data_IF_657452975674
#
_entry.id   IF_657452975674
#
_cell.length_a   1.000
_cell.length_b   1.000
_cell.length_c   1.000
_cell.angle_alpha   90.00
_cell.angle_beta   90.00
_cell.angle_gamma   90.00
#
_symmetry.space_group_name_H-M   'P 1'
#
loop_
_entity.id
_entity.type
_entity.pdbx_description
1 polymer ?
#
# COMPACT_ATOMS: atom_id res chain seq x y z
N UNK A 1 -42.55 55.80 52.87
CA UNK A 1 -42.95 55.82 54.61
C UNK A 1 -44.31 56.48 55.15
N UNK A 2 -44.58 57.74 54.64
CA UNK A 2 -45.75 58.72 55.23
C UNK A 2 -47.12 57.54 54.92
N UNK A 3 -46.84 57.29 53.98
CA UNK A 3 -48.50 56.34 53.85
C UNK A 3 -48.80 54.51 54.30
N UNK A 4 -47.31 54.40 54.58
CA UNK A 4 -47.84 53.13 55.67
C UNK A 4 -47.70 53.57 57.06
N UNK A 5 -47.88 54.37 57.30
CA UNK A 5 -47.53 55.20 58.91
C UNK A 5 -49.02 55.64 58.95
N UNK A 6 -49.75 56.18 57.72
CA UNK A 6 -51.52 56.59 58.02
C UNK A 6 -51.76 55.51 57.66
N UNK A 7 -51.76 54.49 56.83
CA UNK A 7 -52.54 53.09 57.03
C UNK A 7 -52.59 51.95 58.12
N UNK A 8 -51.44 51.83 58.76
CA UNK A 8 -50.86 51.98 59.91
C UNK A 8 -51.62 51.73 60.74
N UNK A 9 -52.04 54.00 61.61
CA UNK A 9 -52.76 54.09 61.83
C UNK A 9 -54.38 54.25 61.90
N UNK A 10 -54.91 53.83 60.51
CA UNK A 10 -55.96 53.56 60.49
C UNK A 10 -56.88 52.29 60.84
N UNK A 11 -55.36 51.60 60.66
CA UNK A 11 -56.10 49.80 61.07
C UNK A 11 -56.63 49.95 62.18
N UNK A 12 -55.42 49.95 63.21
CA UNK A 12 -55.30 50.23 64.50
C UNK A 12 -56.80 50.84 65.15
N UNK A 13 -57.21 52.14 64.36
CA UNK A 13 -58.18 53.14 64.88
C UNK A 13 -59.22 52.12 64.48
N UNK A 14 -59.36 51.53 63.36
CA UNK A 14 -60.63 50.65 62.92
C UNK A 14 -60.47 49.95 63.96
N UNK A 15 -59.56 48.73 64.32
CA UNK A 15 -59.87 47.88 65.15
C UNK A 15 -60.36 48.16 66.68
N UNK A 16 -59.88 49.18 67.10
CA UNK A 16 -59.94 49.67 68.56
C UNK A 16 -61.78 50.14 68.41
N UNK A 17 -62.42 50.81 67.03
CA UNK A 17 -63.06 51.07 66.94
C UNK A 17 -64.26 50.14 67.39
N UNK A 18 -64.08 48.65 66.70
CA UNK A 18 -64.72 47.53 66.31
C UNK A 18 -65.04 46.65 67.64
N UNK A 19 -63.73 46.79 68.56
CA UNK A 19 -63.73 46.30 69.68
C UNK A 19 -64.53 47.42 71.09
N UNK A 20 -64.45 48.44 70.46
CA UNK A 20 -65.41 49.19 71.62
C UNK A 20 -66.54 49.50 71.28
N UNK A 21 -67.42 48.45 70.05
CA UNK A 21 -68.68 48.64 69.83
C UNK A 21 -69.13 47.37 70.05
N UNK A 22 -68.01 46.15 69.88
CA UNK A 22 -68.42 44.79 70.51
C UNK A 22 -68.82 45.42 72.20
N UNK A 23 -67.92 46.14 72.87
CA UNK A 23 -68.21 45.84 74.07
C UNK A 23 -69.21 46.57 74.78
N UNK A 24 -69.76 47.69 73.92
CA UNK A 24 -70.96 48.26 74.36
C UNK A 24 -71.83 47.89 73.85
N UNK A 25 -72.91 47.03 74.20
CA UNK A 25 -74.42 46.44 73.66
C UNK A 25 -75.32 46.73 73.54
N UNK A 26 -74.99 47.85 72.05
CA UNK A 26 -76.27 48.41 71.93
C UNK A 26 -76.88 47.58 70.37
N UNK A 27 -78.24 47.76 70.41
CA UNK A 27 -78.62 47.76 69.06
C UNK A 27 -78.80 48.37 68.03
N UNK A 28 -77.57 47.71 67.14
CA UNK A 28 -77.04 48.82 65.82
C UNK A 28 -78.07 48.60 64.91
N UNK A 29 -78.43 49.27 64.34
CA UNK A 29 -79.78 48.82 63.13
C UNK A 29 -79.08 48.45 61.97
N UNK A 30 -80.07 47.39 61.18
CA UNK A 30 -79.47 46.68 60.24
C UNK A 30 -78.77 47.55 59.00
N UNK A 31 -78.99 49.21 58.82
CA UNK A 31 -78.49 49.88 57.97
C UNK A 31 -77.20 50.51 58.38
N UNK A 32 -76.87 50.41 59.80
CA UNK A 32 -75.13 50.42 60.10
C UNK A 32 -74.29 49.33 59.98
N UNK A 33 -74.65 48.28 60.08
CA UNK A 33 -73.77 47.33 59.64
C UNK A 33 -73.46 46.80 57.86
N UNK A 34 -74.08 47.65 57.39
CA UNK A 34 -73.85 47.39 55.73
C UNK A 34 -72.78 48.45 55.19
N UNK A 35 -72.74 49.68 55.80
CA UNK A 35 -71.71 50.75 55.69
C UNK A 35 -70.36 50.43 56.24
N UNK A 36 -70.73 49.63 57.13
CA UNK A 36 -69.65 49.27 58.34
C UNK A 36 -68.40 47.85 57.57
N UNK A 37 -69.39 47.08 57.11
CA UNK A 37 -69.11 45.70 55.97
C UNK A 37 -68.49 46.19 54.76
N UNK A 38 -68.62 47.42 53.91
CA UNK A 38 -68.23 47.87 53.48
C UNK A 38 -67.15 48.72 52.96
N UNK A 39 -66.49 49.24 54.36
CA UNK A 39 -65.03 49.84 54.39
C UNK A 39 -64.24 48.77 54.98
N UNK A 40 -64.71 47.74 55.26
CA UNK A 40 -63.65 46.51 55.38
C UNK A 40 -63.41 45.88 54.21
N UNK A 41 -64.53 45.80 53.26
CA UNK A 41 -64.37 44.68 51.95
C UNK A 41 -63.45 46.32 51.34
N UNK A 42 -63.46 47.64 51.33
CA UNK A 42 -62.70 48.41 50.41
C UNK A 42 -61.12 48.24 50.73
N UNK A 43 -60.87 48.21 52.50
CA UNK A 43 -59.71 47.97 52.92
C UNK A 43 -58.61 46.92 52.83
N UNK A 44 -59.55 45.52 52.43
CA UNK A 44 -59.16 44.18 52.51
C UNK A 44 -58.78 44.03 50.75
N UNK A 45 -59.73 44.58 49.72
CA UNK A 45 -59.31 45.21 48.42
C UNK A 45 -58.55 45.79 48.15
N UNK A 46 -57.92 46.58 49.27
CA UNK A 46 -56.86 47.12 49.10
C UNK A 46 -55.69 46.58 49.39
N UNK A 47 -55.73 46.29 50.29
CA UNK A 47 -54.37 45.12 50.81
C UNK A 47 -54.23 44.17 49.63
N UNK A 48 -55.45 43.34 49.20
CA UNK A 48 -54.74 42.38 48.35
C UNK A 48 -54.11 42.92 46.89
N UNK A 49 -55.22 43.93 46.65
CA UNK A 49 -54.54 44.83 45.04
C UNK A 49 -52.37 45.01 45.76
N UNK A 50 -52.54 45.82 46.43
CA UNK A 50 -50.85 45.70 47.22
C UNK A 50 -50.35 44.43 47.25
N UNK A 51 -50.84 43.61 47.63
CA UNK A 51 -49.99 42.34 48.21
C UNK A 51 -49.53 41.44 46.19
N UNK A 52 -50.91 42.22 45.42
CA UNK A 52 -50.33 41.55 44.12
C UNK A 52 -49.60 42.36 43.76
N UNK A 53 -49.21 43.35 43.43
CA UNK A 53 -48.07 44.34 43.28
C UNK A 53 -47.10 43.91 43.91
N UNK A 54 -47.15 43.80 45.23
CA UNK A 54 -45.65 43.24 45.70
C UNK A 54 -45.41 42.37 45.17
N UNK A 55 -46.06 41.21 45.42
CA UNK A 55 -45.63 39.85 44.49
C UNK A 55 -45.08 39.91 43.19
N UNK A 56 -45.72 40.44 42.18
CA UNK A 56 -45.38 40.99 40.95
C UNK A 56 -44.00 41.78 40.56
N UNK A 57 -43.53 42.54 41.50
CA UNK A 57 -42.20 43.12 41.92
C UNK A 57 -41.25 42.37 42.31
N UNK A 58 -41.58 41.46 43.17
CA UNK A 58 -40.58 40.24 44.06
C UNK A 58 -40.17 39.36 42.84
N UNK A 59 -41.30 38.93 42.35
CA UNK A 59 -40.80 37.93 40.76
C UNK A 59 -39.81 38.02 39.70
N UNK A 60 -40.31 39.49 39.52
CA UNK A 60 -39.14 40.48 38.63
C UNK A 60 -38.19 40.72 39.29
N UNK A 61 -38.29 41.17 40.40
CA UNK A 61 -36.58 41.19 41.15
C UNK A 61 -35.95 39.70 41.50
N UNK A 62 -36.88 38.89 41.42
CA UNK A 62 -36.28 37.31 41.93
C UNK A 62 -35.28 36.98 39.90
N UNK A 63 -36.45 36.83 39.32
CA UNK A 63 -36.03 36.83 37.65
C UNK A 63 -34.85 37.69 37.78
N UNK A 64 -34.64 38.93 37.90
CA UNK A 64 -33.54 39.56 37.76
C UNK A 64 -32.28 39.67 38.49
N UNK A 65 -32.58 38.86 39.93
CA UNK A 65 -31.32 38.68 40.42
C UNK A 65 -30.69 37.31 40.03
N UNK A 66 -31.73 36.01 39.04
CA UNK A 66 -31.20 35.37 38.76
C UNK A 66 -29.86 34.95 37.10
N UNK A 67 -30.61 36.97 36.82
CA UNK A 67 -29.95 36.68 35.44
C UNK A 67 -28.56 37.25 35.48
N UNK A 68 -28.54 38.18 37.26
CA UNK A 68 -27.36 39.32 37.35
C UNK A 68 -26.08 38.27 38.04
N UNK A 69 -27.05 36.91 38.51
CA UNK A 69 -25.41 35.86 39.39
C UNK A 69 -25.35 35.15 38.05
N UNK A 70 -26.09 34.41 36.90
CA UNK A 70 -25.57 34.08 35.98
C UNK A 70 -24.28 34.63 35.38
N UNK A 71 -24.61 36.03 35.18
CA UNK A 71 -23.57 37.12 34.05
C UNK A 71 -22.49 37.51 35.43
N UNK A 72 -22.60 37.25 36.25
CA UNK A 72 -21.37 37.18 36.91
C UNK A 72 -20.13 36.03 37.33
N UNK A 73 -21.30 35.08 37.30
CA UNK A 73 -20.32 33.81 37.13
C UNK A 73 -19.74 33.67 35.38
N UNK A 74 -20.51 34.29 34.12
CA UNK A 74 -19.66 33.75 32.95
C UNK A 74 -18.65 35.03 33.07
N UNK A 75 -18.86 36.08 33.44
CA UNK A 75 -17.55 36.97 33.78
C UNK A 75 -16.72 36.53 34.48
N UNK A 76 -16.84 35.84 35.66
CA UNK A 76 -15.72 35.21 36.16
C UNK A 76 -14.97 33.98 35.65
N UNK A 77 -15.67 33.14 34.87
CA UNK A 77 -15.50 31.92 34.12
C UNK A 77 -14.51 32.46 32.77
N UNK A 78 -14.71 33.29 32.12
CA UNK A 78 -14.11 34.43 30.74
C UNK A 78 -12.86 34.80 31.26
N UNK A 79 -12.86 35.62 32.62
CA UNK A 79 -11.87 36.33 33.23
C UNK A 79 -10.80 35.10 33.64
N UNK A 80 -11.24 33.78 33.94
CA UNK A 80 -10.48 33.03 34.68
C UNK A 80 -10.02 32.39 33.07
N UNK A 81 -10.33 32.12 32.09
CA UNK A 81 -9.70 31.20 30.82
C UNK A 81 -9.46 31.99 30.22
N UNK A 82 -9.74 33.27 29.63
CA UNK A 82 -9.14 33.76 28.95
C UNK A 82 -8.12 35.14 29.29
N UNK A 83 -8.03 35.26 30.52
CA UNK A 83 -7.36 36.11 31.30
C UNK A 83 -8.02 37.80 31.05
N UNK A 84 -8.74 38.16 30.37
CA UNK A 84 -9.69 39.25 29.79
C UNK A 84 -10.78 39.24 30.61
N UNK A 85 -11.27 40.90 31.01
CA UNK A 85 -12.27 41.27 31.74
C UNK A 85 -13.35 40.85 30.61
N UNK A 86 -14.72 40.77 30.92
CA UNK A 86 -16.00 40.63 29.84
C UNK A 86 -15.94 42.04 30.43
N UNK A 87 -15.84 42.93 28.79
CA UNK A 87 -16.91 44.35 28.65
C UNK A 87 -18.16 44.30 28.12
N UNK A 88 -18.10 43.53 27.03
CA UNK A 88 -19.07 44.04 26.42
C UNK A 88 -19.59 42.41 25.07
N UNK A 89 -20.46 42.11 24.60
CA UNK A 89 -20.79 41.00 24.18
C UNK A 89 -19.92 40.47 22.38
N UNK A 90 -19.66 41.95 22.07
CA UNK A 90 -18.70 41.27 20.83
C UNK A 90 -17.19 41.09 21.72
N UNK A 91 -16.93 41.14 22.63
CA UNK A 91 -15.25 40.41 22.92
C UNK A 91 -15.84 39.12 23.12
N UNK A 92 -16.93 38.59 23.85
CA UNK A 92 -17.02 37.49 23.75
C UNK A 92 -17.47 36.95 22.45
N UNK A 93 -18.03 36.96 21.88
CA UNK A 93 -18.21 36.70 20.26
C UNK A 93 -17.07 36.69 19.25
N UNK A 94 -16.03 37.84 19.74
CA UNK A 94 -14.85 37.16 18.77
C UNK A 94 -13.92 35.78 19.13
N UNK A 95 -13.37 36.41 21.04
CA UNK A 95 -13.07 35.18 21.36
C UNK A 95 -13.67 33.95 20.69
N UNK A 96 -14.54 34.04 20.96
CA UNK A 96 -15.16 32.33 20.78
C UNK A 96 -15.43 32.33 19.20
N UNK A 97 -15.24 33.30 18.21
CA UNK A 97 -15.15 32.46 16.76
C UNK A 97 -13.45 32.42 16.62
N UNK A 98 -12.76 33.03 17.33
CA UNK A 98 -11.34 33.11 17.38
C UNK A 98 -10.46 31.62 17.82
N UNK A 99 -11.09 31.03 18.97
CA UNK A 99 -11.11 29.99 19.48
C UNK A 99 -11.74 28.77 18.73
N UNK A 100 -13.03 28.49 17.96
CA UNK A 100 -13.52 27.99 16.81
C UNK A 100 -12.55 27.66 15.82
N UNK A 101 -11.87 28.67 15.49
CA UNK A 101 -11.31 28.71 14.40
C UNK A 101 -9.80 27.79 14.62
N UNK A 102 -9.30 28.39 15.73
CA UNK A 102 -8.10 27.58 16.16
C UNK A 102 -8.73 26.14 16.44
N UNK A 103 -9.41 25.71 16.97
CA UNK A 103 -9.68 24.17 17.20
C UNK A 103 -10.25 23.96 15.83
N UNK A 104 -11.01 24.30 14.62
CA UNK A 104 -11.10 23.94 13.60
C UNK A 104 -9.73 23.01 13.17
N UNK A 105 -8.56 24.43 13.54
CA UNK A 105 -7.36 24.09 12.24
C UNK A 105 -6.68 23.08 13.20
N UNK A 106 -7.10 22.85 14.65
CA UNK A 106 -6.64 21.07 15.77
C UNK A 106 -7.47 20.34 15.45
N UNK A 107 -7.90 20.43 14.61
CA UNK A 107 -8.77 18.93 14.20
C UNK A 107 -8.36 18.68 12.82
N UNK A 108 -8.15 19.49 11.88
CA UNK A 108 -7.40 19.20 10.59
C UNK A 108 -6.20 18.66 10.78
N UNK A 109 -5.26 19.55 11.58
CA UNK A 109 -4.12 18.88 12.03
C UNK A 109 -4.10 17.28 12.62
N UNK A 110 -4.98 17.02 13.64
CA UNK A 110 -5.30 15.47 14.10
C UNK A 110 -5.85 14.76 12.66
N UNK A 111 -6.56 14.87 11.69
CA UNK A 111 -6.80 14.38 10.74
C UNK A 111 -5.80 14.06 10.07
N UNK A 112 -5.00 15.01 9.18
CA UNK A 112 -3.60 14.83 8.67
C UNK A 112 -3.08 13.80 9.68
N UNK A 113 -2.52 14.14 10.95
CA UNK A 113 -1.36 13.11 11.79
C UNK A 113 -2.10 11.87 11.97
N UNK A 114 -3.07 11.32 12.04
CA UNK A 114 -4.40 10.16 11.84
C UNK A 114 -3.89 9.52 10.53
N UNK A 115 -4.05 9.99 9.18
CA UNK A 115 -2.83 9.85 8.14
C UNK A 115 -2.65 9.33 7.57
N UNK A 116 -1.36 10.14 8.24
CA UNK A 116 0.21 10.27 7.95
C UNK A 116 0.36 8.63 8.92
N UNK A 117 -0.16 8.80 10.41
CA UNK A 117 -0.17 7.31 10.91
C UNK A 117 -0.47 5.92 10.59
N UNK A 118 -1.60 6.03 9.69
CA UNK A 118 -2.32 5.16 9.10
C UNK A 118 -1.18 4.63 8.11
N UNK A 119 -0.91 5.94 6.95
CA UNK A 119 0.55 5.54 5.67
C UNK A 119 1.74 5.02 6.28
N UNK A 120 2.05 5.30 7.42
CA UNK A 120 3.11 4.50 8.03
C UNK A 120 3.06 3.37 8.73
N UNK A 121 1.85 2.73 9.22
CA UNK A 121 1.45 1.17 9.49
C UNK A 121 1.47 0.57 8.46
N UNK A 122 1.01 1.36 7.53
CA UNK A 122 0.63 0.36 6.18
C UNK A 122 2.05 0.22 5.31
N UNK A 123 3.27 1.34 5.48
CA UNK A 123 4.62 1.09 4.77
C UNK A 123 4.90 0.11 5.57
N UNK A 124 5.33 0.35 7.33
CA UNK A 124 5.69 -1.06 8.00
C UNK A 124 5.83 -2.22 7.19
N UNK A 125 4.08 -2.48 7.41
CA UNK A 125 3.61 -3.95 7.42
C UNK A 125 3.87 -4.34 6.04
N UNK A 126 3.98 -3.58 4.89
CA UNK A 126 4.89 -3.59 3.81
C UNK A 126 6.08 -4.06 3.76
N UNK A 127 7.00 -3.55 4.51
CA UNK A 127 8.44 -3.70 4.25
C UNK A 127 8.47 -5.16 5.13
N UNK A 128 7.76 -5.46 6.36
CA UNK A 128 8.10 -6.87 7.01
C UNK A 128 7.77 -7.59 5.99
N UNK A 129 6.65 -7.43 5.45
CA UNK A 129 6.01 -8.52 4.93
C UNK A 129 7.47 -9.15 3.44
N UNK A 130 7.74 -8.19 2.76
CA UNK A 130 8.76 -8.18 1.57
C UNK A 130 10.06 -8.75 2.30
N UNK A 131 10.32 -8.19 4.11
CA UNK A 131 11.78 -9.26 4.11
C UNK A 131 11.28 -10.80 4.58
N UNK A 132 9.65 -10.97 5.51
CA UNK A 132 10.03 -12.40 5.85
C UNK A 132 9.85 -12.98 4.37
N UNK A 133 9.54 -12.28 3.54
CA UNK A 133 9.58 -13.43 1.84
C UNK A 133 10.76 -13.63 1.57
N UNK A 134 12.08 -13.37 2.36
CA UNK A 134 13.42 -13.47 1.97
C UNK A 134 13.92 -14.45 3.23
N UNK A 135 13.31 -13.75 4.48
CA UNK A 135 13.90 -14.35 6.08
C UNK A 135 12.78 -15.29 6.53
N UNK A 136 13.06 -16.34 7.10
CA UNK A 136 12.56 -17.65 7.63
C UNK A 136 12.23 -16.97 8.96
N UNK A 137 12.88 -15.94 9.78
CA UNK A 137 12.61 -15.18 11.21
C UNK A 137 11.66 -14.23 11.04
N UNK A 138 10.74 -13.55 12.17
CA UNK A 138 10.20 -12.51 12.36
C UNK A 138 11.56 -11.81 12.43
N UNK A 139 11.48 -10.21 11.79
CA UNK A 139 12.35 -9.53 11.45
C UNK A 139 11.56 -8.00 12.23
N UNK A 140 12.42 -7.49 12.93
CA UNK A 140 12.49 -6.17 13.40
C UNK A 140 12.31 -4.87 12.84
N UNK A 141 12.09 -4.16 13.22
CA UNK A 141 12.82 -2.99 12.34
C UNK A 141 14.32 -2.32 12.51
N UNK A 142 14.77 -2.78 13.99
CA UNK A 142 16.15 -2.27 14.64
C UNK A 142 17.07 -3.75 13.54
N UNK A 143 16.69 -4.59 12.71
CA UNK A 143 17.58 -5.65 12.21
C UNK A 143 17.44 -5.56 10.63
N UNK A 144 16.70 -4.70 10.15
CA UNK A 144 16.65 -4.20 8.86
C UNK A 144 17.22 -4.17 8.09
N UNK A 145 18.16 -3.16 8.50
CA UNK A 145 19.84 -2.82 7.70
C UNK A 145 20.48 -3.85 7.78
N UNK A 146 20.80 -5.14 8.92
CA UNK A 146 21.68 -5.65 8.92
C UNK A 146 21.13 -6.63 7.95
N UNK A 147 19.62 -7.50 8.23
CA UNK A 147 19.03 -8.48 7.02
C UNK A 147 19.23 -7.60 5.42
N UNK A 148 19.12 -6.49 5.00
CA UNK A 148 18.73 -5.62 4.07
C UNK A 148 20.72 -6.19 3.19
N UNK A 149 21.20 -5.08 4.22
CA UNK A 149 23.05 -5.74 4.08
C UNK A 149 23.37 -7.45 3.44
N UNK A 150 22.86 -8.56 4.47
CA UNK A 150 23.24 -9.65 4.27
C UNK A 150 22.22 -10.16 2.90
N UNK A 151 21.35 -9.79 2.62
CA UNK A 151 20.47 -9.97 1.42
C UNK A 151 21.43 -9.64 0.13
N UNK A 152 22.02 -8.33 0.43
CA UNK A 152 22.61 -7.63 -1.07
C UNK A 152 23.71 -7.96 -1.40
N UNK A 153 24.32 -8.50 -0.09
CA UNK A 153 25.71 -9.43 -0.43
C UNK A 153 25.58 -10.44 -0.72
N UNK A 154 24.27 -11.33 -0.31
CA UNK A 154 24.15 -12.78 -0.91
C UNK A 154 23.80 -12.67 -2.52
N UNK A 155 22.78 -11.70 -2.58
CA UNK A 155 22.84 -11.40 -4.22
C UNK A 155 23.32 -10.94 -5.40
N UNK A 156 24.51 -10.77 -4.47
CA UNK A 156 25.92 -10.20 -5.15
C UNK A 156 26.44 -11.52 -5.67
N UNK A 157 27.09 -12.38 -4.59
CA UNK A 157 27.78 -13.51 -4.61
C UNK A 157 27.02 -14.79 -5.53
N UNK A 158 25.81 -14.91 -5.23
CA UNK A 158 24.87 -15.72 -6.54
C UNK A 158 25.13 -15.21 -7.54
N UNK A 159 25.02 -14.21 -7.52
CA UNK A 159 25.26 -13.26 -9.73
C UNK A 159 26.32 -13.65 -9.81
N UNK A 160 27.93 -13.74 -9.26
CA UNK A 160 28.83 -13.60 -9.38
C UNK A 160 29.10 -15.21 -9.69
N UNK A 161 28.55 -16.28 -8.74
CA UNK A 161 28.76 -17.73 -9.43
C UNK A 161 28.03 -17.77 -10.43
N UNK A 162 26.55 -17.39 -10.99
CA UNK A 162 25.90 -17.72 -12.02
C UNK A 162 26.84 -17.66 -13.15
N UNK A 163 27.39 -16.04 -13.15
CA UNK A 163 28.31 -15.81 -13.73
C UNK A 163 29.58 -16.70 -14.31
N UNK A 164 30.37 -17.36 -13.20
CA UNK A 164 31.18 -18.32 -12.97
C UNK A 164 30.74 -19.09 -13.86
N UNK A 165 29.37 -20.10 -13.40
CA UNK A 165 29.06 -21.34 -14.20
C UNK A 165 28.54 -20.74 -15.44
N UNK A 166 28.25 -19.83 -15.76
CA UNK A 166 27.81 -19.72 -17.29
C UNK A 166 28.81 -19.27 -18.01
N UNK A 167 30.48 -19.22 -17.52
CA UNK A 167 32.03 -19.11 -18.22
C UNK A 167 32.18 -20.27 -18.31
N UNK A 168 31.82 -21.35 -17.40
CA UNK A 168 32.41 -22.74 -17.80
C UNK A 168 31.31 -23.32 -18.37
N UNK A 169 29.69 -23.06 -19.18
CA UNK A 169 28.94 -23.55 -19.54
C UNK A 169 29.06 -23.10 -21.20
N UNK A 170 30.21 -21.81 -20.99
CA UNK A 170 30.32 -21.53 -22.75
C UNK A 170 31.47 -22.68 -23.21
N UNK A 171 32.67 -23.08 -21.99
CA UNK A 171 33.43 -23.63 -23.06
C UNK A 171 33.24 -25.45 -23.67
N UNK A 172 31.77 -25.40 -23.17
CA UNK A 172 31.24 -26.53 -23.81
C UNK A 172 31.04 -26.42 -25.07
N UNK A 173 30.44 -25.15 -25.45
CA UNK A 173 30.04 -24.86 -26.87
C UNK A 173 28.61 -25.28 -27.27
N UNK A 174 28.43 -25.25 -26.16
CA UNK A 174 26.65 -26.08 -26.61
C UNK A 174 25.65 -24.32 -26.51
N UNK A 175 24.57 -23.82 -27.30
CA UNK A 175 23.51 -23.07 -26.90
C UNK A 175 22.56 -23.44 -26.10
N UNK A 176 22.27 -22.53 -25.43
CA UNK A 176 21.39 -22.75 -24.06
C UNK A 176 19.87 -23.30 -24.37
N UNK A 177 19.92 -22.88 -25.80
CA UNK A 177 18.39 -23.09 -27.11
C UNK A 177 18.04 -24.49 -26.74
N UNK A 178 19.65 -25.68 -26.57
CA UNK A 178 19.66 -27.09 -26.63
C UNK A 178 19.97 -27.54 -25.71
N UNK A 179 19.67 -26.51 -24.32
CA UNK A 179 19.29 -27.15 -22.58
C UNK A 179 18.17 -28.36 -22.77
N UNK A 180 18.46 -28.94 -22.32
CA UNK A 180 17.29 -30.21 -21.89
C UNK A 180 16.69 -29.80 -20.11
N UNK A 181 15.51 -29.70 -20.62
CA UNK A 181 14.68 -29.29 -19.39
C UNK A 181 14.62 -29.85 -18.16
N UNK A 182 14.94 -31.70 -18.38
CA UNK A 182 14.72 -32.83 -17.84
C UNK A 182 16.24 -32.83 -17.16
N UNK A 183 16.16 -33.72 -16.06
CA UNK A 183 17.37 -34.02 -14.87
C UNK A 183 18.13 -35.27 -15.48
N UNK A 184 18.93 -35.42 -16.11
CA UNK A 184 19.51 -36.47 -16.89
C UNK A 184 20.24 -36.70 -15.83
N UNK A 185 20.10 -38.09 -15.16
CA UNK A 185 20.83 -38.92 -14.15
C UNK A 185 22.43 -38.95 -14.26
N UNK A 186 22.90 -38.44 -15.62
CA UNK A 186 24.61 -38.60 -15.51
C UNK A 186 24.93 -37.01 -15.32
N UNK A 187 25.45 -37.07 -14.23
CA UNK A 187 26.57 -35.61 -13.94
C UNK A 187 27.28 -35.34 -14.85
N UNK A 188 27.61 -34.36 -15.34
CA UNK A 188 28.74 -33.49 -15.94
C UNK A 188 30.37 -34.08 -14.91
N UNK A 189 31.21 -34.34 -15.67
CA UNK A 189 32.32 -34.12 -14.74
C UNK A 189 33.16 -33.68 -15.90
N UNK A 190 34.13 -32.48 -15.57
CA UNK A 190 35.06 -32.10 -16.57
C UNK A 190 36.09 -33.08 -17.00
N UNK A 191 36.68 -33.96 -16.00
CA UNK A 191 37.67 -34.66 -16.37
C UNK A 191 37.31 -35.98 -17.60
N UNK A 192 35.90 -36.39 -17.25
CA UNK A 192 35.45 -37.29 -18.48
C UNK A 192 34.93 -37.28 -19.76
N UNK A 193 34.85 -35.90 -19.65
CA UNK A 193 34.44 -34.73 -20.60
C UNK A 193 35.54 -34.92 -21.71
N UNK A 194 36.71 -34.13 -20.92
CA UNK A 194 38.11 -33.90 -21.71
C UNK A 194 38.37 -35.82 -22.25
N UNK A 195 38.49 -36.62 -21.16
CA UNK A 195 39.00 -37.63 -22.05
C UNK A 195 38.13 -38.32 -23.25
N UNK A 196 36.82 -38.33 -22.96
CA UNK A 196 35.99 -38.59 -24.56
C UNK A 196 36.45 -37.67 -25.62
N UNK A 197 36.33 -36.70 -25.07
CA UNK A 197 36.75 -34.94 -26.49
C UNK A 197 37.96 -35.58 -27.03
N UNK A 198 38.86 -35.85 -25.96
CA UNK A 198 40.30 -36.82 -27.09
C UNK A 198 40.15 -38.27 -27.12
N UNK A 199 39.45 -38.92 -27.02
CA UNK A 199 39.22 -40.43 -27.70
C UNK A 199 38.53 -40.08 -28.79
N UNK A 200 37.63 -39.15 -28.63
CA UNK A 200 36.82 -38.82 -29.79
C UNK A 200 37.28 -38.28 -31.04
N UNK A 201 38.72 -37.15 -30.79
CA UNK A 201 39.73 -36.39 -31.80
C UNK A 201 40.34 -37.90 -32.45
N UNK A 202 40.61 -38.64 -31.39
CA UNK A 202 41.80 -39.76 -32.00
C UNK A 202 41.25 -40.77 -33.00
N UNK A 203 39.96 -41.37 -32.66
CA UNK A 203 39.32 -42.07 -33.77
C UNK A 203 38.93 -41.31 -34.81
N UNK A 204 38.54 -40.28 -35.01
CA UNK A 204 38.30 -39.12 -36.19
C UNK A 204 39.57 -39.33 -37.06
N UNK A 205 40.83 -39.22 -36.77
CA UNK A 205 41.90 -38.98 -37.13
C UNK A 205 42.20 -40.89 -37.69
N UNK A 206 41.49 -41.34 -36.93
CA UNK A 206 42.02 -42.85 -37.73
C UNK A 206 41.18 -43.02 -38.26
N UNK A 207 39.91 -42.46 -38.25
CA UNK A 207 38.72 -42.36 -39.71
C UNK A 207 39.30 -41.94 -40.80
N UNK A 208 39.64 -40.83 -41.08
CA UNK A 208 40.46 -39.93 -41.88
C UNK A 208 41.41 -40.80 -42.54
N UNK A 209 42.74 -41.56 -41.76
CA UNK A 209 43.93 -42.02 -42.26
C UNK A 209 43.13 -43.54 -42.94
N UNK A 210 41.87 -44.07 -42.45
CA UNK A 210 41.58 -45.22 -43.16
C UNK A 210 40.98 -44.84 -44.48
N UNK A 211 40.26 -43.55 -44.85
CA UNK A 211 39.62 -42.96 -45.52
C UNK A 211 40.22 -43.01 -46.93
N UNK A 212 42.03 -42.45 -46.29
CA UNK A 212 42.62 -42.02 -47.58
C UNK A 212 43.80 -43.11 -47.87
N UNK A 213 43.36 -44.53 -47.03
CA UNK A 213 43.96 -45.48 -47.50
C UNK A 213 43.39 -46.02 -48.65
N UNK A 214 41.91 -46.46 -47.91
CA UNK A 214 40.82 -46.70 -49.14
C UNK A 214 41.38 -45.57 -50.34
N UNK A 215 41.40 -44.75 -50.44
CA UNK A 215 41.30 -44.19 -51.65
C UNK A 215 42.48 -44.07 -52.82
N UNK A 216 43.75 -44.23 -51.87
CA UNK A 216 44.96 -44.85 -52.36
C UNK A 216 45.02 -45.91 -53.15
N UNK A 217 44.15 -47.07 -52.33
CA UNK A 217 44.03 -48.55 -52.86
C UNK A 217 42.68 -48.14 -54.34
N UNK A 218 41.91 -47.56 -54.48
CA UNK A 218 41.30 -47.66 -55.70
C UNK A 218 42.00 -46.96 -56.72
N UNK A 219 42.95 -46.42 -57.21
CA UNK A 219 44.17 -46.04 -57.84
C UNK A 219 44.99 -47.46 -58.32
N UNK A 220 45.12 -48.50 -57.34
CA UNK A 220 45.87 -49.55 -57.61
C UNK A 220 44.78 -50.54 -58.57
N UNK A 221 43.88 -50.17 -58.67
CA UNK A 221 43.02 -51.12 -59.58
C UNK A 221 43.05 -51.19 -60.47
N UNK A 222 44.03 -49.91 -61.39
CA UNK A 222 44.32 -50.09 -62.45
C UNK A 222 45.59 -50.24 -63.02
N UNK A 223 45.63 -51.92 -62.87
CA UNK A 223 46.91 -52.77 -63.74
C UNK A 223 47.93 -52.15 -64.09
N UNK A 224 47.13 -50.73 -65.06
CA UNK A 224 48.01 -50.57 -66.29
C UNK A 224 48.50 -49.23 -65.77
N UNK A 225 48.00 -48.90 -64.52
CA UNK A 225 48.46 -47.30 -63.78
C UNK A 225 47.77 -46.04 -65.03
N UNK A 226 46.65 -46.19 -66.08
CA UNK A 226 46.06 -45.52 -66.31
C UNK A 226 45.29 -44.53 -65.37
N UNK A 227 44.88 -44.73 -64.33
CA UNK A 227 44.14 -44.05 -63.03
C UNK A 227 45.33 -43.36 -62.19
N UNK A 228 45.51 -41.86 -62.49
CA UNK A 228 47.26 -41.17 -61.95
C UNK A 228 45.80 -39.91 -60.75
N UNK A 229 46.61 -40.38 -59.26
CA UNK A 229 46.10 -39.23 -58.29
C UNK A 229 46.88 -38.16 -58.63
N UNK A 230 45.92 -36.80 -59.04
CA UNK A 230 46.14 -35.49 -59.24
C UNK A 230 46.51 -34.84 -57.00
N UNK A 231 47.36 -35.04 -57.02
CA UNK A 231 48.12 -33.92 -55.34
C UNK A 231 47.27 -32.79 -55.50
N UNK A 232 47.47 -32.28 -56.39
CA UNK A 232 46.69 -30.39 -56.41
C UNK A 232 45.53 -30.66 -55.78
N UNK A 233 44.81 -31.76 -56.53
CA UNK A 233 43.15 -31.60 -56.47
C UNK A 233 42.96 -32.42 -55.84
N UNK A 234 43.52 -33.23 -55.63
CA UNK A 234 43.44 -34.65 -54.34
C UNK A 234 42.13 -35.28 -55.01
N UNK A 235 42.45 -35.56 -56.36
CA UNK A 235 41.43 -36.69 -57.20
C UNK A 235 42.05 -37.29 -58.19
N UNK A 236 41.04 -38.63 -58.22
CA UNK A 236 42.06 -39.37 -59.48
C UNK A 236 41.69 -38.89 -61.19
N UNK A 237 42.79 -38.75 -61.56
CA UNK A 237 42.40 -38.44 -63.29
C UNK A 237 43.01 -39.23 -64.26
N UNK A 238 42.36 -39.56 -65.28
CA UNK A 238 42.80 -41.22 -66.38
C UNK A 238 43.66 -40.33 -67.10
N UNK A 239 44.78 -40.70 -66.82
CA UNK A 239 45.93 -41.01 -68.06
C UNK A 239 44.97 -41.83 -69.59
N UNK A 240 44.76 -41.26 -70.15
CA UNK A 240 44.05 -42.24 -71.56
C UNK A 240 45.46 -42.39 -72.33
N UNK A 241 46.70 -41.99 -72.22
CA UNK A 241 47.61 -42.81 -73.04
C UNK A 241 47.98 -43.74 -72.80
N UNK A 242 47.59 -44.48 -71.29
CA UNK A 242 48.31 -45.73 -70.08
C UNK A 242 46.78 -46.50 -70.75
N UNK A 243 45.69 -46.13 -71.09
CA UNK A 243 44.23 -46.26 -70.65
C UNK A 243 44.19 -47.15 -71.86
N UNK A 244 43.83 -48.78 -71.64
CA UNK A 244 43.52 -49.97 -72.37
C UNK A 244 42.14 -49.96 -72.72
N UNK A 245 41.35 -49.45 -72.11
CA UNK A 245 39.66 -49.22 -72.23
C UNK A 245 39.56 -50.94 -71.76
N UNK A 246 40.26 -51.54 -70.99
CA UNK A 246 39.59 -52.57 -70.38
C UNK A 246 38.57 -53.06 -69.43
N UNK A 247 37.69 -51.68 -69.10
CA UNK A 247 36.32 -51.52 -68.25
C UNK A 247 36.86 -52.50 -66.63
N UNK A 248 37.71 -52.42 -66.68
CA UNK A 248 38.10 -53.39 -65.10
C UNK A 248 37.91 -52.06 -63.97
N UNK A 249 37.78 -51.12 -64.30
CA UNK A 249 38.07 -49.70 -63.04
C UNK A 249 36.30 -49.41 -63.12
N UNK A 250 35.40 -49.47 -63.99
CA UNK A 250 33.86 -49.95 -64.06
C UNK A 250 33.19 -50.95 -63.26
N UNK A 251 33.68 -52.15 -63.31
CA UNK A 251 33.45 -53.69 -62.72
C UNK A 251 33.61 -53.35 -61.33
N UNK A 252 34.67 -52.94 -61.02
CA UNK A 252 35.12 -52.47 -59.65
C UNK A 252 34.72 -51.35 -58.78
N UNK A 253 33.95 -50.36 -59.41
CA UNK A 253 33.37 -49.02 -59.06
C UNK A 253 31.96 -49.70 -57.73
N UNK A 254 32.62 -49.16 -56.71
CA UNK A 254 31.13 -49.88 -55.86
C UNK A 254 30.05 -49.11 -55.83
N UNK A 255 30.09 -47.83 -56.66
CA UNK A 255 29.00 -47.02 -56.38
C UNK A 255 28.50 -46.98 -57.95
N UNK A 256 28.97 -47.66 -58.88
CA UNK A 256 28.50 -47.48 -60.04
C UNK A 256 28.79 -46.27 -60.75
N UNK A 257 29.50 -45.54 -60.61
CA UNK A 257 29.44 -43.72 -60.85
C UNK A 257 30.32 -43.87 -62.14
N UNK A 258 31.11 -44.64 -62.33
CA UNK A 258 31.90 -45.23 -63.85
C UNK A 258 30.93 -45.58 -64.85
N UNK A 259 30.78 -45.09 -66.23
CA UNK A 259 30.08 -45.72 -67.24
C UNK A 259 30.96 -45.54 -68.27
N UNK A 260 30.64 -46.70 -69.32
CA UNK A 260 31.20 -46.70 -70.86
C UNK A 260 30.08 -45.53 -71.23
N UNK A 261 30.86 -44.59 -72.09
CA UNK A 261 30.60 -43.86 -73.03
C UNK A 261 29.20 -44.57 -74.14
N UNK A 262 29.43 -45.62 -74.73
CA UNK A 262 28.87 -46.01 -75.39
C UNK A 262 27.61 -46.44 -75.13
N UNK A 263 27.57 -47.14 -73.71
CA UNK A 263 25.88 -47.34 -72.73
C UNK A 263 25.25 -45.89 -72.56
N UNK A 264 25.65 -44.23 -72.73
CA UNK A 264 24.97 -43.94 -72.29
C UNK A 264 23.75 -43.48 -73.58
N UNK A 265 24.26 -43.69 -74.78
CA UNK A 265 23.77 -43.83 -76.04
C UNK A 265 22.51 -44.80 -76.44
N UNK A 266 22.25 -45.66 -75.53
CA UNK A 266 21.34 -46.81 -75.33
C UNK A 266 20.16 -46.31 -74.28
N UNK A 267 20.78 -45.60 -73.19
CA UNK A 267 19.52 -44.93 -72.54
C UNK A 267 19.06 -43.77 -72.59
N UNK A 268 19.64 -42.85 -73.40
CA UNK A 268 18.55 -41.83 -74.42
C UNK A 268 17.76 -42.49 -75.54
N UNK A 269 17.85 -43.67 -76.00
CA UNK A 269 16.89 -44.27 -76.43
C UNK A 269 15.56 -45.02 -75.82
N UNK A 270 15.70 -44.88 -74.61
CA UNK A 270 14.72 -45.78 -73.76
C UNK A 270 13.81 -44.95 -72.67
N UNK A 271 13.63 -44.29 -72.58
CA UNK A 271 12.85 -42.94 -71.72
C UNK A 271 12.38 -42.04 -73.09
#
# INVERSE_FOLDING_TARGET
KSLLFICGILAIAGIATAVALIFFNQKISAAAWTSYLGIICFCFLGLLVFSLVYIKKFYNFSKQAGQNEELSKIKGEFKNRIGKELTDIALLESTLNEQRESNSKSSAIEEQIDGLNKGLRELHFSINQKIASFVEKEASEQDWDAILKDLKQNNRSLRDHIDEERQELYKLGVSETDYLSEDIVIRYGQQEYEKTQSELGHIQEEIKNQEDKIQKLKYRICENGAIIWNEEKAIPEFDFTKCTLCGKCIEACPHDRLIELSNVALKEKVD
#
